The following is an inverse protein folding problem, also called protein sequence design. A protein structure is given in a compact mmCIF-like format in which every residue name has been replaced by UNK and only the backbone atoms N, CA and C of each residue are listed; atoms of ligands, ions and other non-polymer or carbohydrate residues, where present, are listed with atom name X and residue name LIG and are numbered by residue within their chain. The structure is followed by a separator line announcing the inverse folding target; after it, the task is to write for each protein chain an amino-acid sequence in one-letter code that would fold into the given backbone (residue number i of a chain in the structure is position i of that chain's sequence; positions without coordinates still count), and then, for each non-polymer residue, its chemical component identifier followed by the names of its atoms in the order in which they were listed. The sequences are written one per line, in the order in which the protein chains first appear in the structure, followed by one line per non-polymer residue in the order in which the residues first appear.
data_IF_981821806364
#
_entry.id   IF_981821806364
#
_cell.length_a   1.000
_cell.length_b   1.000
_cell.length_c   1.000
_cell.angle_alpha   90.00
_cell.angle_beta   90.00
_cell.angle_gamma   90.00
#
_symmetry.space_group_name_H-M   'P 1'
#
loop_
_entity.id
_entity.type
_entity.pdbx_description
1 polymer ?
#
# COMPACT_ATOMS: atom_id res chain seq x y z
N UNK A 1 17.60 -0.24 19.79
CA UNK A 1 17.71 1.29 18.60
C UNK A 1 16.43 1.54 18.46
N UNK A 2 15.82 2.75 18.66
CA UNK A 2 14.66 3.32 18.08
C UNK A 2 14.23 3.52 17.07
N UNK A 3 13.03 2.60 16.35
CA UNK A 3 12.33 3.17 14.96
C UNK A 3 12.48 3.94 14.57
N UNK A 4 12.44 5.30 14.88
CA UNK A 4 12.56 6.86 14.54
C UNK A 4 14.36 7.40 14.18
N UNK A 5 15.28 6.26 14.40
CA UNK A 5 16.73 6.73 14.45
C UNK A 5 17.62 7.23 13.12
N UNK A 6 17.01 6.94 12.36
CA UNK A 6 17.04 7.10 10.94
C UNK A 6 15.98 7.80 10.09
N UNK A 7 15.13 8.10 10.94
CA UNK A 7 13.70 8.83 10.15
C UNK A 7 14.03 10.54 10.29
N UNK A 8 13.84 10.88 8.78
CA UNK A 8 14.05 12.51 8.61
C UNK A 8 12.96 13.47 8.54
N UNK A 9 12.13 14.11 9.46
CA UNK A 9 11.25 14.75 8.54
C UNK A 9 11.31 16.39 8.30
N UNK A 10 12.27 16.80 8.46
CA UNK A 10 12.51 18.26 7.84
C UNK A 10 13.39 18.35 6.44
N UNK A 11 12.32 19.09 5.60
CA UNK A 11 12.84 18.87 4.53
C UNK A 11 14.15 19.67 4.45
N UNK A 12 14.88 20.42 4.97
CA UNK A 12 16.42 20.71 5.18
C UNK A 12 17.54 19.30 5.05
N UNK A 13 16.75 18.64 5.91
CA UNK A 13 17.18 16.90 6.07
C UNK A 13 17.61 16.47 5.22
N UNK A 14 16.11 16.17 4.83
CA UNK A 14 16.15 15.46 3.57
C UNK A 14 16.93 16.16 2.53
N UNK A 15 16.97 17.38 2.04
CA UNK A 15 17.76 17.76 0.88
C UNK A 15 19.48 17.26 1.47
N UNK A 16 19.79 18.15 2.81
CA UNK A 16 21.39 17.46 2.97
C UNK A 16 21.51 16.20 3.31
N UNK A 17 20.79 15.16 3.75
CA UNK A 17 21.09 13.61 3.36
C UNK A 17 21.26 13.27 1.44
N UNK A 18 20.44 14.11 0.52
CA UNK A 18 20.78 13.75 -0.83
C UNK A 18 21.80 13.85 -1.23
N UNK A 19 22.34 15.31 -0.52
CA UNK A 19 23.33 15.71 -1.25
C UNK A 19 24.90 15.13 -0.62
N UNK A 20 24.52 15.02 0.69
CA UNK A 20 25.67 14.43 1.61
C UNK A 20 25.53 13.85 2.71
N UNK A 21 24.91 12.14 2.86
CA UNK A 21 24.15 11.17 4.00
C UNK A 21 25.19 11.52 5.29
N UNK A 22 26.29 11.35 5.46
CA UNK A 22 27.38 11.82 6.63
C UNK A 22 26.69 12.99 7.19
N UNK A 23 26.24 13.87 6.96
CA UNK A 23 25.46 15.50 7.26
C UNK A 23 24.69 15.11 8.54
N UNK A 24 24.10 14.36 8.39
CA UNK A 24 22.99 13.86 9.22
C UNK A 24 23.08 12.57 9.72
N UNK A 25 23.71 11.45 8.95
CA UNK A 25 23.69 10.01 9.47
C UNK A 25 25.10 9.64 9.46
N UNK A 26 25.80 9.38 10.63
CA UNK A 26 27.01 9.23 11.13
C UNK A 26 27.31 7.72 10.64
N UNK A 27 26.13 6.75 10.92
CA UNK A 27 25.93 5.49 10.44
C UNK A 27 24.81 5.09 9.44
N UNK A 28 24.91 4.10 8.50
CA UNK A 28 24.00 3.39 7.79
C UNK A 28 22.76 2.62 8.26
N UNK A 29 21.94 2.79 7.82
CA UNK A 29 20.72 1.96 8.75
C UNK A 29 20.81 0.65 8.40
N UNK A 30 21.71 0.10 7.40
CA UNK A 30 21.70 -0.93 6.78
C UNK A 30 23.29 -2.18 7.83
N UNK A 31 23.94 -0.89 8.37
CA UNK A 31 25.08 -1.04 9.22
C UNK A 31 24.12 -2.13 10.95
N UNK A 32 22.99 -1.83 11.20
CA UNK A 32 22.68 -1.96 12.01
C UNK A 32 21.11 -2.94 12.13
N UNK A 33 20.98 -3.37 10.37
CA UNK A 33 20.02 -4.52 9.98
C UNK A 33 18.93 -3.51 9.93
N UNK A 34 18.82 -2.43 9.55
CA UNK A 34 17.71 -1.61 9.42
C UNK A 34 17.45 -1.73 7.89
N UNK A 35 16.63 -2.57 6.79
CA UNK A 35 16.21 -2.03 5.68
C UNK A 35 16.03 -0.32 5.52
N UNK A 36 16.57 0.36 4.99
CA UNK A 36 16.57 1.55 4.29
C UNK A 36 15.77 2.33 5.15
N UNK A 37 15.94 3.82 4.69
CA UNK A 37 15.15 5.38 5.52
C UNK A 37 13.90 5.17 5.40
N UNK A 38 12.84 5.45 6.43
CA UNK A 38 11.69 5.32 6.59
C UNK A 38 11.46 6.60 5.98
N UNK A 39 11.37 7.51 5.48
CA UNK A 39 10.26 8.47 4.87
C UNK A 39 9.17 8.77 5.73
N UNK A 40 9.34 9.56 7.08
CA UNK A 40 8.52 9.67 7.10
C UNK A 40 7.72 11.10 7.01
N UNK A 41 6.33 10.87 6.21
CA UNK A 41 5.97 12.35 5.84
C UNK A 41 5.05 13.15 7.09
N UNK A 42 5.31 14.26 7.37
CA UNK A 42 4.66 15.24 8.26
C UNK A 42 4.62 16.33 7.58
N UNK A 43 4.50 17.43 8.36
CA UNK A 43 3.91 19.34 8.11
C UNK A 43 4.54 19.65 7.25
N UNK A 44 6.16 18.76 7.15
CA UNK A 44 7.48 20.07 6.76
C UNK A 44 8.03 18.96 5.57
N UNK A 45 7.56 17.84 5.20
CA UNK A 45 7.12 17.11 3.94
C UNK A 45 7.01 18.17 2.60
N UNK A 46 7.76 17.88 2.04
CA UNK A 46 7.65 18.85 0.48
C UNK A 46 6.97 18.11 -0.57
N UNK A 47 6.21 19.08 -1.12
CA UNK A 47 5.20 18.71 -2.49
C UNK A 47 6.54 17.62 -2.88
N UNK A 48 7.56 17.23 -3.43
CA UNK A 48 8.37 16.08 -4.19
C UNK A 48 8.25 14.91 -3.18
N UNK A 49 8.43 15.32 -1.93
CA UNK A 49 8.64 13.83 -0.91
C UNK A 49 7.36 13.03 -1.27
N UNK A 50 6.23 14.26 -0.55
CA UNK A 50 4.59 13.70 -0.86
C UNK A 50 4.60 12.86 -2.29
N UNK A 51 4.84 13.40 -3.28
CA UNK A 51 4.78 12.80 -4.85
C UNK A 51 5.55 11.61 -5.10
N UNK A 52 6.96 11.72 -4.54
CA UNK A 52 7.49 10.22 -4.74
C UNK A 52 7.27 9.08 -3.78
N UNK A 53 6.56 9.36 -2.60
CA UNK A 53 6.01 8.26 -1.50
C UNK A 53 4.66 7.69 -2.15
N UNK A 54 3.84 8.50 -3.09
CA UNK A 54 2.55 8.18 -3.78
C UNK A 54 2.88 7.47 -5.01
N UNK A 55 3.96 7.77 -5.56
CA UNK A 55 4.75 6.92 -6.73
C UNK A 55 5.23 5.67 -6.49
N UNK A 56 5.68 5.57 -5.43
CA UNK A 56 6.33 3.97 -4.18
C UNK A 56 5.19 3.25 -4.21
N UNK A 57 3.92 3.83 -3.51
CA UNK A 57 3.33 3.28 -3.17
C UNK A 57 1.74 3.37 -4.60
N UNK A 58 2.33 3.67 -5.87
CA UNK A 58 2.22 3.07 -7.16
C UNK A 58 0.60 3.75 -7.51
N UNK A 59 0.83 5.16 -6.86
CA UNK A 59 -0.47 6.02 -7.25
C UNK A 59 0.15 7.01 -8.47
N UNK A 60 -0.07 7.19 -9.17
CA UNK A 60 0.28 8.12 -10.56
C UNK A 60 -1.02 9.11 -10.60
N UNK A 61 -0.67 10.71 -9.76
CA UNK A 61 -1.66 11.43 -10.22
C UNK A 61 -1.20 12.50 -11.13
N UNK A 62 -2.14 12.85 -12.30
CA UNK A 62 -1.78 14.47 -12.64
C UNK A 62 -1.49 15.06 -12.03
N UNK A 63 -0.76 16.43 -12.37
CA UNK A 63 -0.19 17.92 -11.53
C UNK A 63 -1.92 18.27 -10.61
N UNK A 64 -2.71 18.59 -11.65
CA UNK A 64 -3.67 18.95 -10.65
C UNK A 64 -4.28 17.88 -9.55
N UNK A 65 -4.26 16.71 -9.59
CA UNK A 65 -4.94 15.91 -8.79
C UNK A 65 -4.10 15.86 -7.36
N UNK A 66 -2.88 15.89 -7.51
CA UNK A 66 -1.25 16.19 -6.63
C UNK A 66 -1.23 17.08 -6.05
N UNK A 67 -1.52 18.35 -6.54
CA UNK A 67 -1.61 19.62 -5.83
C UNK A 67 -2.49 19.59 -4.55
N UNK A 68 -4.03 19.46 -5.48
CA UNK A 68 -5.39 19.02 -4.63
C UNK A 68 -4.93 18.29 -3.19
N UNK A 69 -4.35 16.51 -3.72
CA UNK A 69 -4.13 15.96 -2.49
C UNK A 69 -3.27 16.00 -1.67
N UNK A 70 -1.96 17.18 -2.12
CA UNK A 70 -0.79 17.99 -1.05
C UNK A 70 -1.50 19.15 -0.56
N UNK A 71 -2.27 19.64 -0.30
CA UNK A 71 -3.11 20.67 -0.04
C UNK A 71 -3.97 20.00 1.72
N UNK A 72 -4.76 18.43 1.39
CA UNK A 72 -4.98 17.94 2.06
C UNK A 72 -4.11 17.46 2.75
N UNK A 73 -2.98 16.93 2.41
CA UNK A 73 -1.81 16.05 3.03
C UNK A 73 -1.59 17.14 4.07
N UNK A 74 -1.02 18.07 3.62
CA UNK A 74 -0.80 19.33 4.99
C UNK A 74 -2.01 19.73 5.85
N UNK A 75 -3.12 19.92 5.39
CA UNK A 75 -4.09 19.42 6.66
C UNK A 75 -4.05 18.37 7.78
N UNK A 76 -4.21 17.27 7.19
CA UNK A 76 -4.02 15.84 8.04
C UNK A 76 -2.86 16.01 8.78
N UNK A 77 -1.50 16.57 8.35
CA UNK A 77 -0.23 16.51 8.70
C UNK A 77 -0.06 17.81 9.73
N UNK A 78 -0.88 18.75 9.74
CA UNK A 78 -1.13 19.34 10.86
C UNK A 78 -1.71 19.15 12.18
N UNK A 79 -3.00 18.04 11.62
CA UNK A 79 -3.10 17.57 12.69
C UNK A 79 -2.97 16.18 13.25
N UNK A 80 -1.64 15.40 13.05
CA UNK A 80 -1.08 14.57 13.20
C UNK A 80 0.24 14.43 13.33
N UNK A 81 1.11 13.63 14.12
CA UNK A 81 2.32 13.87 14.00
C UNK A 81 2.84 13.17 12.63
N UNK A 82 2.15 12.01 12.57
CA UNK A 82 2.86 11.26 11.31
C UNK A 82 1.62 10.99 10.06
N UNK A 83 2.07 10.87 9.34
CA UNK A 83 0.97 10.42 8.31
C UNK A 83 1.51 9.64 7.73
N UNK A 84 0.03 8.33 7.49
CA UNK A 84 0.39 6.75 7.40
C UNK A 84 0.36 6.75 5.86
N UNK A 85 0.44 5.46 5.25
CA UNK A 85 0.30 5.11 4.17
C UNK A 85 -0.96 5.24 3.68
N UNK A 86 -2.15 4.54 4.56
CA UNK A 86 -3.56 4.60 4.79
C UNK A 86 -3.85 6.10 4.64
N UNK A 87 -3.11 6.63 5.57
CA UNK A 87 -4.15 8.24 5.28
C UNK A 87 -3.69 8.68 3.68
N UNK A 88 -2.43 8.83 3.29
CA UNK A 88 -2.35 8.98 2.16
C UNK A 88 -3.16 8.22 0.99
N UNK A 89 -3.23 7.29 0.96
CA UNK A 89 -4.21 6.35 0.16
C UNK A 89 -5.74 6.59 0.48
N UNK A 90 -6.23 7.24 1.38
CA UNK A 90 -7.42 7.66 1.61
C UNK A 90 -7.62 9.21 1.27
N UNK A 91 -6.30 10.07 0.89
CA UNK A 91 -6.44 11.40 0.08
C UNK A 91 -6.75 11.48 -0.84
N UNK A 92 -6.13 9.98 -1.54
CA UNK A 92 -5.78 9.73 -3.03
C UNK A 92 -6.80 9.01 -3.61
N UNK A 93 -7.78 8.30 -2.84
CA UNK A 93 -9.03 7.54 -2.85
C UNK A 93 -10.10 8.49 -3.72
N UNK A 94 -10.12 9.56 -2.72
CA UNK A 94 -10.88 10.69 -2.80
C UNK A 94 -11.15 11.50 -4.59
N UNK A 95 -10.12 11.30 -5.01
CA UNK A 95 -9.64 12.00 -6.17
C UNK A 95 -9.51 10.89 -7.27
N UNK A 96 -9.29 9.40 -6.61
CA UNK A 96 -9.60 8.58 -7.93
C UNK A 96 -11.13 7.78 -7.99
N UNK A 97 -11.61 8.58 -6.86
CA UNK A 97 -13.57 8.07 -6.96
C UNK A 97 -14.11 8.13 -8.37
N UNK A 98 -13.79 9.00 -9.23
CA UNK A 98 -14.35 8.90 -10.64
C UNK A 98 -14.35 7.74 -11.63
N UNK A 99 -13.81 6.62 -10.96
CA UNK A 99 -13.98 5.29 -11.64
C UNK A 99 -15.06 4.78 -10.36
N UNK A 100 -16.39 4.12 -11.14
CA UNK A 100 -17.13 3.31 -10.61
C UNK A 100 -16.85 1.99 -9.92
N UNK A 101 -17.24 1.46 -9.15
CA UNK A 101 -16.62 0.66 -8.60
C UNK A 101 -16.82 -0.63 -9.68
N UNK A 102 -16.27 -1.11 -10.23
CA UNK A 102 -16.50 -1.72 -11.48
C UNK A 102 -16.17 -3.47 -10.82
N UNK A 103 -15.95 -3.64 -9.85
CA UNK A 103 -16.29 -5.62 -9.40
C UNK A 103 -16.58 -4.99 -7.55
N UNK A 104 -17.27 -5.36 -7.26
CA UNK A 104 -17.85 -5.78 -5.80
C UNK A 104 -17.51 -6.94 -5.16
N UNK A 105 -17.00 -7.32 -3.97
CA UNK A 105 -16.38 -8.76 -3.14
C UNK A 105 -18.20 -8.88 -2.66
N UNK A 106 -18.97 -9.85 -3.34
CA UNK A 106 -20.21 -10.37 -2.78
C UNK A 106 -19.94 -11.47 -1.35
N UNK A 107 -19.00 -12.23 -2.14
CA UNK A 107 -18.70 -13.49 -0.93
C UNK A 107 -17.61 -14.24 -1.12
N UNK A 108 -16.53 -14.80 0.03
CA UNK A 108 -15.59 -15.62 -0.21
C UNK A 108 -15.83 -16.49 0.64
N UNK A 109 -14.87 -18.00 0.43
CA UNK A 109 -15.04 -18.81 1.14
C UNK A 109 -13.35 -19.59 0.92
N UNK A 110 -12.62 -19.90 2.09
CA UNK A 110 -11.29 -20.73 2.21
C UNK A 110 -11.64 -21.68 3.42
N UNK A 111 -11.19 -22.69 2.22
CA UNK A 111 -10.98 -23.77 3.33
C UNK A 111 -8.81 -24.30 2.59
N UNK A 112 -8.07 -24.22 3.94
CA UNK A 112 -6.76 -24.38 4.17
C UNK A 112 -6.35 -25.65 4.98
N UNK A 113 -5.53 -25.97 4.96
CA UNK A 113 -4.47 -26.73 6.06
C UNK A 113 -3.28 -27.58 5.90
N UNK A 114 -2.92 -28.60 6.70
CA UNK A 114 -1.41 -28.93 6.30
C UNK A 114 -1.63 -29.87 6.04
N UNK A 115 -2.67 -30.66 5.65
CA UNK A 115 -2.86 -32.44 4.39
C UNK A 115 -4.12 -31.57 3.38
N UNK A 116 -4.60 -30.60 3.17
CA UNK A 116 -5.82 -30.40 2.50
C UNK A 116 -5.24 -29.55 1.31
N UNK A 117 -5.77 -29.18 0.26
CA UNK A 117 -4.94 -28.64 -0.85
C UNK A 117 -5.93 -27.53 -0.96
N UNK A 118 -5.46 -26.18 -0.71
CA UNK A 118 -6.30 -24.91 -0.53
C UNK A 118 -7.18 -24.73 -1.26
N UNK A 119 -8.20 -24.32 -1.08
CA UNK A 119 -9.33 -24.29 -2.10
C UNK A 119 -10.28 -23.09 -1.59
N UNK A 120 -10.36 -22.17 -3.07
CA UNK A 120 -11.35 -20.57 -2.47
C UNK A 120 -12.04 -20.69 -3.66
N UNK A 121 -13.29 -20.44 -2.93
CA UNK A 121 -14.74 -20.02 -3.74
C UNK A 121 -15.02 -18.02 -3.61
N UNK A 122 -15.13 -17.82 -4.53
CA UNK A 122 -15.61 -16.52 -4.34
C UNK A 122 -16.21 -16.45 -5.21
N UNK A 123 -17.43 -15.09 -4.91
CA UNK A 123 -18.64 -14.26 -6.10
C UNK A 123 -17.95 -13.17 -5.94
N UNK A 124 -18.21 -12.16 -7.19
CA UNK A 124 -18.03 -11.15 -7.31
C UNK A 124 -19.96 -10.32 -7.80
N UNK A 125 -19.49 -9.03 -7.47
CA UNK A 125 -20.82 -8.23 -8.33
C UNK A 125 -20.07 -7.59 -9.30
N UNK A 126 -20.73 -8.02 -10.78
CA UNK A 126 -20.08 -6.61 -11.95
C UNK A 126 -21.12 -6.02 -12.97
N UNK A 127 -21.21 -4.74 -12.16
CA UNK A 127 -22.86 -4.31 -12.59
C UNK A 127 -23.69 -4.41 -11.96
N UNK A 128 -24.70 -5.31 -12.47
CA UNK A 128 -26.05 -5.54 -12.24
C UNK A 128 -25.57 -7.15 -12.19
N UNK A 129 -25.07 -8.01 -12.63
CA UNK A 129 -24.65 -9.45 -12.26
C UNK A 129 -23.37 -9.53 -11.21
N UNK A 130 -24.08 -11.05 -10.91
CA UNK A 130 -22.55 -11.48 -10.13
C UNK A 130 -22.78 -12.92 -10.78
N UNK A 131 -21.19 -13.31 -10.77
CA UNK A 131 -20.39 -14.54 -10.72
C UNK A 131 -19.71 -14.92 -9.49
N UNK A 132 -19.90 -16.42 -10.29
CA UNK A 132 -19.08 -17.01 -8.84
C UNK A 132 -17.83 -17.90 -9.26
N UNK A 133 -16.92 -18.57 -9.43
CA UNK A 133 -15.59 -19.29 -8.95
C UNK A 133 -15.32 -20.10 -8.11
N UNK A 134 -14.58 -21.07 -8.13
CA UNK A 134 -14.04 -21.78 -7.45
C UNK A 134 -12.04 -21.71 -8.14
N UNK A 135 -11.10 -22.17 -7.46
CA UNK A 135 -9.95 -22.57 -7.48
C UNK A 135 -8.49 -23.00 -6.59
N UNK A 136 -7.84 -23.71 -6.83
CA UNK A 136 -7.03 -24.20 -5.79
C UNK A 136 -6.00 -23.47 -6.21
N UNK A 137 -4.89 -23.09 -5.12
CA UNK A 137 -3.62 -22.85 -4.80
C UNK A 137 -2.82 -23.24 -3.93
N UNK A 138 -1.69 -23.33 -3.93
CA UNK A 138 -0.29 -23.35 -2.87
C UNK A 138 -0.23 -23.06 -1.71
N UNK A 139 -1.58 -21.39 -1.46
CA UNK A 139 -2.03 -21.21 -0.09
C UNK A 139 -3.43 -20.48 -0.08
N UNK A 140 -3.92 -19.77 0.50
CA UNK A 140 -5.22 -19.43 1.03
C UNK A 140 -5.43 -18.31 -0.20
N UNK A 141 -4.15 -17.31 0.03
CA UNK A 141 -4.71 -16.33 -0.97
C UNK A 141 -4.60 -16.41 -2.04
N UNK A 142 -3.25 -17.33 -2.41
CA UNK A 142 -3.08 -17.52 -4.33
C UNK A 142 -4.81 -18.30 -4.64
N UNK A 143 -5.18 -18.94 -4.24
CA UNK A 143 -6.86 -19.79 -4.00
C UNK A 143 -7.16 -18.45 -4.61
N UNK A 144 -7.32 -17.49 -3.76
CA UNK A 144 -8.27 -16.25 -3.91
C UNK A 144 -7.92 -15.75 -5.23
N UNK A 145 -6.80 -15.43 -5.60
CA UNK A 145 -6.64 -14.51 -6.63
C UNK A 145 -6.88 -15.53 -7.93
N UNK A 146 -6.77 -16.75 -7.74
CA UNK A 146 -6.87 -17.49 -9.21
C UNK A 146 -8.77 -17.46 -9.23
N UNK A 147 -9.23 -17.75 -8.49
CA UNK A 147 -10.69 -17.83 -8.36
C UNK A 147 -11.21 -16.14 -8.83
N UNK A 148 -10.86 -15.38 -8.13
CA UNK A 148 -11.00 -13.74 -8.89
C UNK A 148 -10.72 -13.42 -10.44
N UNK A 149 -9.07 -13.87 -11.01
CA UNK A 149 -8.69 -14.27 -12.08
C UNK A 149 -9.79 -15.05 -13.11
N UNK A 150 -10.33 -15.91 -12.55
CA UNK A 150 -11.15 -16.52 -13.55
C UNK A 150 -12.70 -15.86 -13.75
N UNK A 151 -13.03 -15.47 -12.55
CA UNK A 151 -14.28 -14.25 -13.06
C UNK A 151 -13.98 -13.47 -13.41
N UNK A 152 -12.94 -13.01 -13.42
CA UNK A 152 -12.84 -10.78 -14.23
C UNK A 152 -11.90 -10.99 -15.38
N UNK A 153 -11.52 -12.58 -16.54
CA UNK A 153 -10.89 -12.86 -17.21
C UNK A 153 -9.68 -11.67 -17.17
N UNK A 154 -9.21 -11.27 -15.76
CA UNK A 154 -7.65 -10.32 -15.77
C UNK A 154 -6.66 -11.12 -14.62
N UNK A 155 -5.73 -11.46 -15.75
CA UNK A 155 -4.47 -12.19 -15.18
C UNK A 155 -3.50 -11.14 -14.89
N UNK A 156 -3.44 -10.42 -13.48
CA UNK A 156 -2.32 -9.46 -12.68
C UNK A 156 -1.07 -10.36 -12.38
N UNK A 157 0.02 -9.68 -11.83
CA UNK A 157 1.23 -10.06 -11.37
C UNK A 157 1.50 -9.44 -10.34
N UNK A 158 1.38 -10.49 -9.25
CA UNK A 158 1.89 -9.73 -7.89
C UNK A 158 3.42 -9.61 -7.52
N UNK A 159 3.39 -8.35 -7.36
CA UNK A 159 5.04 -8.14 -7.19
C UNK A 159 5.03 -7.61 -5.38
N UNK A 160 4.30 -7.52 -4.57
CA UNK A 160 4.58 -7.33 -3.23
C UNK A 160 3.20 -7.54 -2.55
N UNK A 161 3.60 -8.57 -1.56
CA UNK A 161 2.04 -9.14 -0.22
C UNK A 161 3.38 -9.00 0.80
N UNK A 162 3.36 -7.99 1.44
CA UNK A 162 3.04 -7.43 3.11
C UNK A 162 1.60 -7.54 3.49
N UNK A 163 2.09 -8.11 4.94
CA UNK A 163 1.25 -8.10 6.25
C UNK A 163 2.27 -7.60 7.24
N UNK A 164 1.60 -6.57 8.05
CA UNK A 164 2.28 -5.99 9.61
C UNK A 164 1.45 -6.18 10.73
N UNK A 165 1.47 -6.07 11.56
CA UNK A 165 1.35 -6.37 12.62
C UNK A 165 0.82 -4.63 12.96
N UNK A 166 -0.59 -3.58 13.25
CA UNK A 166 -0.36 -2.66 13.95
C UNK A 166 -0.21 -2.25 15.77
N UNK A 167 -1.10 -3.30 16.00
CA UNK A 167 -0.98 -3.63 17.76
C UNK A 167 -0.93 -4.96 17.95
N UNK A 168 -0.26 -4.65 19.40
CA UNK A 168 0.02 -6.08 19.99
C UNK A 168 -0.88 -6.63 20.53
N UNK A 169 -0.22 -8.02 21.34
CA UNK A 169 -1.48 -8.99 21.48
C UNK A 169 -2.20 -10.06 21.02
N UNK A 170 -3.45 -10.61 21.23
CA UNK A 170 -3.45 -11.65 20.45
C UNK A 170 -4.92 -11.19 19.31
N UNK A 171 -5.69 -10.12 19.92
CA UNK A 171 -6.17 -9.11 18.68
C UNK A 171 -5.57 -8.23 17.87
N UNK A 172 -4.62 -8.50 17.36
CA UNK A 172 -3.55 -7.88 16.98
C UNK A 172 -4.62 -7.17 15.63
N UNK A 173 -4.28 -5.93 15.26
CA UNK A 173 -4.80 -5.69 14.10
C UNK A 173 -3.70 -5.73 12.86
N UNK A 174 -4.15 -5.97 11.82
CA UNK A 174 -3.12 -6.40 10.99
C UNK A 174 -3.70 -5.34 9.96
N UNK A 175 -2.50 -4.70 8.78
CA UNK A 175 -2.68 -4.20 7.68
C UNK A 175 -1.50 -5.15 6.72
N UNK A 176 -2.55 -5.28 5.54
CA UNK A 176 -2.26 -5.88 4.43
C UNK A 176 -1.70 -5.05 3.42
N UNK A 177 -1.13 -5.04 2.69
CA UNK A 177 -0.50 -3.98 1.89
C UNK A 177 -0.39 -5.28 0.20
N UNK A 178 -1.06 -4.74 -0.43
CA UNK A 178 -0.79 -5.35 -2.13
C UNK A 178 -0.37 -4.56 -3.11
N UNK A 179 0.82 -5.24 -3.58
CA UNK A 179 1.09 -4.54 -5.04
C UNK A 179 1.50 -5.33 -6.38
N UNK A 180 0.10 -5.29 -7.24
CA UNK A 180 0.16 -5.67 -8.46
C UNK A 180 0.69 -4.89 -9.55
N UNK A 181 1.09 -5.51 -11.04
CA UNK A 181 0.99 -5.55 -11.83
C UNK A 181 0.25 -5.53 -12.84
N UNK A 182 0.05 -4.40 -13.43
CA UNK A 182 -0.83 -5.00 -14.63
C UNK A 182 -1.19 -4.17 -16.11
N UNK A 183 -0.44 -4.35 -17.05
CA UNK A 183 -0.19 -4.06 -18.48
C UNK A 183 0.93 -2.94 -18.40
N UNK A 184 1.93 -3.29 -17.37
CA UNK A 184 3.30 -2.54 -17.04
C UNK A 184 2.76 -1.35 -15.93
N UNK A 185 1.65 -1.43 -15.66
CA UNK A 185 1.36 -0.66 -14.59
C UNK A 185 1.04 -1.29 -13.30
N UNK A 186 1.25 -0.80 -12.39
CA UNK A 186 1.66 -1.15 -11.10
C UNK A 186 -0.13 -0.46 -10.01
N UNK A 187 -0.77 -1.06 -9.39
CA UNK A 187 -1.10 -1.01 -8.59
C UNK A 187 -1.07 -1.26 -7.11
N UNK A 188 -1.86 -0.58 -6.17
CA UNK A 188 -1.28 -1.07 -4.85
C UNK A 188 -2.19 -0.94 -3.98
N UNK A 189 -3.13 -1.86 -3.11
CA UNK A 189 -3.92 -1.50 -2.20
C UNK A 189 -4.08 -2.37 -0.85
#
# INVERSE_FOLDING_TARGET
VGANAFAHEAGIHQDGILKNRLTYEIMTPQSIGIPTNRLILGKHSGRHAFKEHLEELGYHLKEEDLQKSYERFLEVADRKKEVTDRDLEALVRGELSQVGEAFILDYFHVTSGNKTIPTATVKLKIGEETQQEAACGEGPVEAIYKAIERITGITAELKEYGIKAVTGGKDALGEVTVRISYQEKIYTG
#
